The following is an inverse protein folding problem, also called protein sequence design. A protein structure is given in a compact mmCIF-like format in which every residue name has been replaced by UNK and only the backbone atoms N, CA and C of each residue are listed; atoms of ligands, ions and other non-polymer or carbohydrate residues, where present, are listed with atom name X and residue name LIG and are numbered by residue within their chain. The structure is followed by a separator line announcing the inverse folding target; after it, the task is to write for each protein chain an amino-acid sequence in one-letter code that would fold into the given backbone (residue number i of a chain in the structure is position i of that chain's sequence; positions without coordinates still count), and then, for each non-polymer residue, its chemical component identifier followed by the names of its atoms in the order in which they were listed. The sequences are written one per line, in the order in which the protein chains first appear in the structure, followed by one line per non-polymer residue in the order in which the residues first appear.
data_IF_493456658888
#
_entry.id   IF_493456658888
#
_cell.length_a   1.000
_cell.length_b   1.000
_cell.length_c   1.000
_cell.angle_alpha   90.00
_cell.angle_beta   90.00
_cell.angle_gamma   90.00
#
_symmetry.space_group_name_H-M   'P 1'
#
loop_
_entity.id
_entity.type
_entity.pdbx_description
1 polymer ?
#
# COMPACT_ATOMS: atom_id res chain seq x y z
N UNK A 1 -16.02 -38.10 15.99
CA UNK A 1 -15.33 -37.18 17.06
C UNK A 1 -15.90 -35.55 16.77
N UNK A 2 -17.06 -34.87 17.45
CA UNK A 2 -17.27 -33.77 17.16
C UNK A 2 -16.45 -32.72 17.32
N UNK A 3 -15.66 -32.11 16.17
CA UNK A 3 -14.94 -31.36 16.09
C UNK A 3 -15.63 -29.99 15.63
N UNK A 4 -16.31 -29.27 15.88
CA UNK A 4 -17.16 -27.97 15.83
C UNK A 4 -15.41 -27.02 16.00
N UNK A 5 -14.83 -26.99 15.11
CA UNK A 5 -14.07 -25.99 15.16
C UNK A 5 -14.85 -24.40 15.10
N UNK A 6 -14.70 -23.34 16.55
CA UNK A 6 -15.38 -22.44 15.91
C UNK A 6 -15.19 -21.50 15.25
N UNK A 7 -15.66 -21.16 14.10
CA UNK A 7 -15.39 -20.28 12.93
C UNK A 7 -15.68 -18.36 13.61
N UNK A 8 -15.55 -18.67 14.86
CA UNK A 8 -15.22 -17.27 15.72
C UNK A 8 -13.99 -17.64 16.53
N UNK A 9 -13.05 -18.60 16.52
CA UNK A 9 -11.98 -18.14 16.89
C UNK A 9 -10.86 -17.03 16.69
N UNK A 10 -11.04 -16.40 15.78
CA UNK A 10 -10.50 -15.50 15.28
C UNK A 10 -10.43 -14.24 16.29
N UNK A 11 -9.25 -13.91 17.12
CA UNK A 11 -8.84 -12.38 17.50
C UNK A 11 -9.33 -11.49 16.55
N UNK A 12 -10.47 -10.55 16.87
CA UNK A 12 -11.05 -9.98 16.40
C UNK A 12 -9.89 -8.02 16.28
N UNK A 13 -9.61 -7.75 15.26
CA UNK A 13 -8.52 -7.04 14.95
C UNK A 13 -8.73 -5.91 15.80
N UNK A 14 -8.12 -5.04 15.85
CA UNK A 14 -8.70 -3.54 16.62
C UNK A 14 -8.40 -2.86 14.76
N UNK A 15 -8.98 -1.62 14.75
CA UNK A 15 -8.83 -0.42 13.77
C UNK A 15 -7.29 0.03 13.87
N UNK A 16 -6.81 0.25 14.94
CA UNK A 16 -5.10 0.36 14.71
C UNK A 16 -4.33 -0.89 14.39
N UNK A 17 -4.44 -2.47 15.01
CA UNK A 17 -3.90 -3.73 14.02
C UNK A 17 -4.35 -3.88 12.58
N UNK A 18 -5.80 -3.07 12.51
CA UNK A 18 -5.93 -3.70 10.68
C UNK A 18 -5.37 -2.37 10.09
N UNK A 19 -4.62 -1.34 10.43
CA UNK A 19 -4.18 0.07 9.78
C UNK A 19 -2.87 -0.28 9.76
N UNK A 20 -2.04 -1.01 10.56
CA UNK A 20 -0.78 -1.49 10.54
C UNK A 20 -0.80 -2.68 9.60
N UNK A 21 -1.40 -3.82 9.45
CA UNK A 21 -1.64 -4.58 8.37
C UNK A 21 -1.75 -4.30 6.54
N UNK A 22 -2.75 -3.04 6.59
CA UNK A 22 -3.41 -2.52 5.27
C UNK A 22 -2.18 -1.41 5.31
N UNK A 23 -1.24 -0.84 6.22
CA UNK A 23 -0.06 0.07 5.93
C UNK A 23 -1.23 1.47 5.98
N UNK A 24 -2.19 1.44 6.15
CA UNK A 24 -2.99 2.83 6.57
C UNK A 24 -2.66 4.09 6.01
N UNK A 25 -2.53 5.07 6.33
CA UNK A 25 -1.94 6.25 5.78
C UNK A 25 -0.34 6.32 4.83
N UNK A 26 0.40 5.02 5.41
CA UNK A 26 2.01 4.72 4.61
C UNK A 26 1.68 4.32 3.27
N UNK A 27 0.60 4.12 2.40
CA UNK A 27 0.25 3.36 1.88
C UNK A 27 -0.27 4.93 0.49
N UNK A 28 -0.42 5.63 1.14
CA UNK A 28 -0.71 6.83 0.42
C UNK A 28 0.25 7.73 0.00
N UNK A 29 1.66 8.15 0.99
CA UNK A 29 2.85 8.18 0.89
C UNK A 29 3.84 7.60 0.23
N UNK A 30 3.53 5.91 0.01
CA UNK A 30 4.31 5.64 -1.09
C UNK A 30 3.72 5.97 -2.31
N UNK A 31 2.39 6.10 -2.40
CA UNK A 31 1.61 5.80 -3.74
C UNK A 31 2.18 7.10 -4.30
N UNK A 32 2.18 8.48 -4.14
CA UNK A 32 2.24 10.02 -3.91
C UNK A 32 4.27 9.60 -4.82
N UNK A 33 4.85 9.24 -3.63
CA UNK A 33 6.51 9.03 -3.94
C UNK A 33 6.56 8.11 -5.37
N UNK A 34 5.74 7.08 -5.24
CA UNK A 34 6.05 6.23 -6.76
C UNK A 34 5.35 7.34 -8.11
N UNK A 35 4.35 8.22 -7.89
CA UNK A 35 4.21 9.22 -8.81
C UNK A 35 4.60 10.58 -9.07
N UNK A 36 5.75 10.94 -8.13
CA UNK A 36 6.60 11.89 -8.37
C UNK A 36 7.60 11.42 -9.28
N UNK A 37 8.15 10.30 -8.84
CA UNK A 37 9.09 9.16 -9.70
C UNK A 37 8.84 9.39 -10.60
N UNK A 38 7.83 8.31 -11.03
CA UNK A 38 7.07 8.45 -12.43
C UNK A 38 7.72 9.73 -13.76
N UNK A 39 6.22 11.13 -13.21
CA UNK A 39 6.62 12.00 -13.17
C UNK A 39 7.79 12.70 -13.80
N UNK A 40 9.23 12.45 -12.68
CA UNK A 40 10.55 13.19 -12.61
C UNK A 40 11.12 12.30 -13.80
N UNK A 41 10.95 11.31 -14.13
CA UNK A 41 11.73 10.04 -15.30
C UNK A 41 10.86 10.80 -16.40
N UNK A 42 9.64 10.92 -16.66
CA UNK A 42 9.09 11.15 -17.70
C UNK A 42 9.36 12.88 -18.30
N UNK A 43 9.62 13.78 -17.28
CA UNK A 43 10.10 14.69 -17.93
C UNK A 43 11.87 14.68 -17.73
N UNK A 44 12.55 13.98 -17.42
CA UNK A 44 13.98 13.35 -18.08
C UNK A 44 13.81 13.24 -19.04
N UNK A 45 13.26 11.94 -19.49
CA UNK A 45 13.06 11.60 -21.01
C UNK A 45 12.37 12.36 -22.40
N UNK A 46 11.85 13.47 -21.74
CA UNK A 46 10.96 14.83 -22.44
C UNK A 46 12.01 15.91 -22.64
N UNK A 47 13.08 15.69 -22.32
CA UNK A 47 14.37 16.59 -22.87
C UNK A 47 14.47 16.73 -24.22
N UNK A 48 13.92 17.51 -25.34
CA UNK A 48 14.34 17.32 -27.05
C UNK A 48 15.92 17.11 -27.04
N UNK A 49 16.09 15.90 -27.53
CA UNK A 49 17.46 16.12 -28.09
C UNK A 49 17.81 17.15 -29.13
N UNK A 50 18.32 18.13 -28.86
CA UNK A 50 19.03 19.37 -29.48
C UNK A 50 19.46 18.88 -30.75
N UNK A 51 19.24 18.83 -31.36
CA UNK A 51 20.07 18.02 -32.51
C UNK A 51 21.12 19.37 -33.11
#
# INVERSE_FOLDING_TARGET
MDKKQNLTSFQELTTTELNQITGGGLWEDILYSLNIIKHNNTKGLHHPIQL
#
